data_IF_229704024288
#
_entry.id   IF_229704024288
#
_cell.length_a   1.000
_cell.length_b   1.000
_cell.length_c   1.000
_cell.angle_alpha   90.00
_cell.angle_beta   90.00
_cell.angle_gamma   90.00
#
_symmetry.space_group_name_H-M   'P 1'
#
loop_
_entity.id
_entity.type
_entity.pdbx_description
1 polymer ?
#
# COMPACT_ATOMS: atom_id res chain seq x y z
N UNK A 1 -33.58 -7.98 0.60
CA UNK A 1 -32.98 -6.60 0.39
C UNK A 1 -31.69 -6.96 0.50
N UNK A 2 -31.45 -5.90 -1.02
CA UNK A 2 -30.11 -6.15 -1.58
C UNK A 2 -29.43 -4.68 -1.16
N UNK A 3 -28.40 -4.65 -0.27
CA UNK A 3 -27.78 -3.32 -0.06
C UNK A 3 -26.47 -3.62 -0.34
N UNK A 4 -25.99 -3.51 -1.60
CA UNK A 4 -24.71 -4.02 -1.85
C UNK A 4 -23.83 -2.16 -1.94
N UNK A 5 -23.93 -1.63 -0.79
CA UNK A 5 -23.61 -0.89 -0.53
C UNK A 5 -22.18 -1.10 0.70
N UNK A 6 -21.36 -1.56 0.01
CA UNK A 6 -19.77 -2.09 0.98
C UNK A 6 -18.95 -0.47 0.79
N UNK A 7 -19.44 0.32 1.58
CA UNK A 7 -18.92 1.45 1.55
C UNK A 7 -17.21 0.88 1.52
N UNK A 8 -16.28 1.16 0.87
CA UNK A 8 -15.04 1.04 0.54
C UNK A 8 -14.19 0.27 1.68
N UNK A 9 -14.37 -0.81 1.70
CA UNK A 9 -13.87 -1.74 2.64
C UNK A 9 -12.46 -1.09 2.92
N UNK A 10 -12.03 -0.22 3.71
CA UNK A 10 -10.88 0.07 4.80
C UNK A 10 -10.49 -1.27 4.92
N UNK A 11 -8.95 -0.64 4.35
CA UNK A 11 -7.90 -2.18 5.29
C UNK A 11 -7.78 -2.35 6.62
N UNK A 12 -8.18 -3.48 7.35
CA UNK A 12 -8.48 -3.34 8.70
C UNK A 12 -6.97 -4.34 9.03
N UNK A 13 -6.18 -3.26 10.34
CA UNK A 13 -5.51 -3.60 10.80
C UNK A 13 -4.56 -2.76 11.43
N UNK A 14 -3.30 -2.11 11.78
CA UNK A 14 -2.30 -1.30 12.07
C UNK A 14 -1.41 -0.76 10.84
N UNK A 15 -2.37 0.15 10.67
CA UNK A 15 -1.16 0.79 9.45
C UNK A 15 0.52 1.13 9.86
N UNK A 16 0.94 0.38 8.83
CA UNK A 16 2.52 -0.22 9.00
C UNK A 16 3.19 0.74 8.15
N UNK A 17 3.02 1.61 6.99
CA UNK A 17 3.90 2.17 6.21
C UNK A 17 2.89 3.35 5.48
N UNK A 18 2.92 4.65 5.55
CA UNK A 18 2.68 5.84 4.93
C UNK A 18 3.82 6.51 3.87
N UNK A 19 3.54 6.89 3.16
CA UNK A 19 4.95 7.88 2.23
C UNK A 19 4.25 8.67 1.31
N UNK A 20 4.70 9.62 0.66
CA UNK A 20 4.66 10.35 -0.28
C UNK A 20 5.05 10.07 -1.39
N UNK A 21 4.49 9.79 -2.42
CA UNK A 21 5.60 9.55 -3.70
C UNK A 21 6.64 10.92 -4.35
N UNK A 22 7.61 10.49 -4.98
CA UNK A 22 7.86 11.99 -5.86
C UNK A 22 8.12 11.57 -6.93
N UNK A 23 8.94 12.73 -7.90
CA UNK A 23 9.06 12.69 -9.19
C UNK A 23 10.14 11.45 -9.61
N UNK A 24 10.49 11.27 -9.04
CA UNK A 24 11.22 10.02 -9.09
C UNK A 24 10.81 8.24 -9.01
N UNK A 25 9.95 8.15 -8.40
CA UNK A 25 9.03 7.09 -8.20
C UNK A 25 8.15 6.74 -9.20
N UNK A 26 7.83 7.95 -10.48
CA UNK A 26 7.15 7.45 -11.44
C UNK A 26 7.93 6.70 -12.47
N UNK A 27 7.39 5.58 -13.63
CA UNK A 27 7.71 5.05 -14.61
C UNK A 27 7.80 5.76 -15.93
N UNK A 28 8.16 5.54 -16.98
CA UNK A 28 8.32 6.80 -18.36
C UNK A 28 6.91 7.19 -18.70
N UNK A 29 5.55 6.96 -18.26
CA UNK A 29 4.24 7.08 -19.03
C UNK A 29 3.71 8.07 -17.68
N UNK A 30 5.34 8.36 -16.46
CA UNK A 30 4.57 9.06 -15.61
C UNK A 30 3.67 8.92 -14.07
N UNK A 31 3.09 7.77 -14.42
CA UNK A 31 2.34 7.12 -13.42
C UNK A 31 3.27 6.31 -12.49
N UNK A 32 3.02 6.32 -11.15
CA UNK A 32 3.76 5.20 -9.94
C UNK A 32 4.02 3.82 -10.61
N UNK A 33 5.39 3.63 -10.60
CA UNK A 33 5.83 2.69 -10.90
C UNK A 33 6.11 1.20 -10.12
N UNK A 34 5.10 0.17 -10.94
CA UNK A 34 4.54 -0.96 -10.28
C UNK A 34 5.39 -1.90 -9.54
N UNK A 35 6.71 -2.12 -9.94
CA UNK A 35 8.01 -2.21 -9.06
C UNK A 35 8.09 -1.56 -7.84
N UNK A 36 8.20 -0.07 -7.74
CA UNK A 36 8.28 0.91 -6.42
C UNK A 36 7.24 0.34 -5.72
N UNK A 37 6.04 0.24 -5.98
CA UNK A 37 4.77 -0.14 -4.87
C UNK A 37 5.67 -1.80 -4.44
N UNK A 38 5.80 -2.65 -5.20
CA UNK A 38 5.76 -3.67 -4.70
C UNK A 38 7.22 -3.76 -3.73
N UNK A 39 7.99 -3.19 -3.88
CA UNK A 39 8.99 -3.02 -3.17
C UNK A 39 8.87 -2.21 -2.03
N UNK A 40 7.69 -1.33 -1.84
CA UNK A 40 7.20 -0.69 -0.46
C UNK A 40 5.94 -1.06 0.27
N UNK A 41 5.27 -2.20 -0.50
CA UNK A 41 4.68 -3.53 0.37
C UNK A 41 5.66 -4.49 0.77
N UNK A 42 6.59 -5.21 0.33
CA UNK A 42 7.62 -5.83 0.88
C UNK A 42 8.03 -5.22 2.37
N UNK A 43 8.70 -3.79 2.68
CA UNK A 43 8.91 -3.26 3.48
C UNK A 43 8.28 -2.84 4.46
N UNK A 44 7.04 -3.22 4.20
CA UNK A 44 5.57 -3.34 5.77
C UNK A 44 5.21 -3.94 5.72
N UNK A 45 6.09 -5.44 4.55
CA UNK A 45 5.67 -7.13 5.37
C UNK A 45 6.39 -7.24 6.38
N UNK A 46 8.05 -6.83 6.06
CA UNK A 46 8.78 -7.13 6.76
C UNK A 46 8.96 -6.40 8.61
N UNK A 47 8.71 -4.79 8.86
CA UNK A 47 7.49 -4.56 10.18
C UNK A 47 6.65 -4.92 10.38
N UNK A 48 5.62 -5.33 9.64
CA UNK A 48 4.68 -5.92 9.84
C UNK A 48 4.87 -7.71 10.60
N UNK A 49 5.93 -8.31 10.00
CA UNK A 49 6.26 -9.38 10.65
C UNK A 49 7.38 -9.40 11.91
N UNK A 50 8.33 -8.80 12.15
CA UNK A 50 9.01 -7.76 13.16
C UNK A 50 7.79 -7.59 14.24
N UNK A 51 6.75 -6.92 14.11
CA UNK A 51 5.81 -7.23 15.56
C UNK A 51 5.34 -8.34 16.01
N UNK A 52 5.43 -9.18 15.18
CA UNK A 52 4.80 -10.54 15.77
C UNK A 52 5.49 -11.60 16.47
N UNK A 53 6.86 -11.54 15.67
CA UNK A 53 8.02 -12.27 16.56
C UNK A 53 8.41 -11.44 18.25
#
# INVERSE_FOLDING_TARGET
MTNFTEDTPLPNGRLTLRLIPTHSDTNASGDISGGWVLNKMDMAAEDTARMIA
#
